data_IF_035961386006
#
_entry.id   IF_035961386006
#
_cell.length_a   1.000
_cell.length_b   1.000
_cell.length_c   1.000
_cell.angle_alpha   90.00
_cell.angle_beta   90.00
_cell.angle_gamma   90.00
#
_symmetry.space_group_name_H-M   'P 1'
#
loop_
_entity.id
_entity.type
_entity.pdbx_description
1 polymer ?
#
# COMPACT_ATOMS: atom_id res chain seq x y z
N UNK A 1 -7.50 -32.98 -32.99
CA UNK A 1 -6.89 -32.41 -31.81
C UNK A 1 -5.30 -32.60 -31.97
N UNK A 2 -4.17 -31.92 -32.53
CA UNK A 2 -2.87 -32.89 -32.75
C UNK A 2 -2.46 -33.09 -31.10
N UNK A 3 -2.06 -34.68 -31.13
CA UNK A 3 -1.58 -34.92 -29.94
C UNK A 3 0.25 -34.22 -29.51
N UNK A 4 0.21 -33.10 -28.88
CA UNK A 4 1.39 -32.71 -28.41
C UNK A 4 2.25 -34.12 -28.56
N UNK A 5 3.50 -34.23 -29.08
CA UNK A 5 4.28 -34.93 -28.84
C UNK A 5 5.68 -34.17 -27.95
N UNK A 6 5.60 -34.43 -26.71
CA UNK A 6 7.20 -34.29 -26.15
C UNK A 6 8.42 -35.24 -26.08
N UNK A 7 9.59 -34.40 -26.42
CA UNK A 7 10.98 -34.38 -26.85
C UNK A 7 11.41 -34.30 -25.52
N UNK A 8 12.53 -35.35 -24.91
CA UNK A 8 13.40 -35.12 -23.97
C UNK A 8 14.46 -34.27 -25.01
N UNK A 9 14.88 -33.15 -24.28
CA UNK A 9 16.18 -32.12 -24.76
C UNK A 9 17.40 -32.58 -23.81
N UNK A 10 17.42 -32.92 -22.08
CA UNK A 10 18.29 -33.01 -21.91
C UNK A 10 17.86 -32.69 -20.31
N UNK A 11 19.29 -33.03 -19.10
CA UNK A 11 18.81 -32.80 -18.24
C UNK A 11 19.50 -30.97 -17.11
N UNK A 12 18.72 -30.13 -16.59
CA UNK A 12 18.99 -28.85 -15.92
C UNK A 12 20.46 -29.10 -15.53
N UNK A 13 20.79 -30.07 -14.89
CA UNK A 13 21.95 -30.04 -13.77
C UNK A 13 21.37 -29.63 -12.35
N UNK A 14 20.33 -29.41 -12.43
CA UNK A 14 19.61 -28.42 -10.57
C UNK A 14 18.68 -29.52 -10.31
N UNK A 15 18.64 -29.98 -8.98
CA UNK A 15 17.60 -30.67 -8.43
C UNK A 15 16.03 -29.64 -8.96
N UNK A 16 15.52 -30.26 -9.20
CA UNK A 16 14.07 -29.13 -9.01
C UNK A 16 12.94 -30.10 -7.72
N UNK A 17 12.45 -29.32 -6.99
CA UNK A 17 11.53 -30.20 -5.76
C UNK A 17 10.53 -28.47 -5.85
N UNK A 18 9.11 -29.21 -5.40
CA UNK A 18 8.37 -28.62 -4.97
C UNK A 18 7.88 -27.54 -6.64
N UNK A 19 6.94 -26.42 -6.09
CA UNK A 19 6.50 -25.93 -7.50
C UNK A 19 7.81 -25.02 -7.98
N UNK A 20 7.50 -24.93 -9.84
CA UNK A 20 8.27 -24.68 -10.43
C UNK A 20 7.73 -23.46 -11.28
N UNK A 21 8.32 -22.99 -11.57
CA UNK A 21 7.97 -21.64 -12.71
C UNK A 21 9.09 -21.70 -14.19
N UNK A 22 7.96 -21.62 -15.13
CA UNK A 22 9.22 -21.41 -16.27
C UNK A 22 8.23 -20.62 -17.23
N UNK A 23 8.63 -19.96 -17.73
CA UNK A 23 8.86 -18.51 -19.00
C UNK A 23 9.46 -18.17 -20.08
N UNK A 24 9.34 -18.21 -21.06
CA UNK A 24 10.37 -17.72 -22.43
C UNK A 24 9.90 -16.25 -22.36
N UNK A 25 11.03 -15.32 -22.26
CA UNK A 25 11.24 -14.35 -22.81
C UNK A 25 11.36 -14.22 -24.15
N UNK A 26 10.03 -14.07 -24.99
CA UNK A 26 9.94 -14.05 -26.23
C UNK A 26 10.74 -13.26 -27.08
N UNK A 27 11.32 -12.20 -26.63
CA UNK A 27 12.19 -11.14 -27.40
C UNK A 27 13.63 -11.55 -27.54
N UNK A 28 13.83 -11.90 -26.81
CA UNK A 28 15.33 -13.10 -27.14
C UNK A 28 15.28 -14.24 -26.92
N UNK A 29 14.00 -14.61 -26.83
CA UNK A 29 14.13 -16.75 -26.85
C UNK A 29 14.53 -17.10 -25.55
N UNK A 30 15.45 -16.61 -24.88
CA UNK A 30 15.70 -17.23 -23.70
C UNK A 30 14.64 -17.92 -22.64
N UNK A 31 14.52 -19.05 -22.51
CA UNK A 31 13.95 -20.11 -21.03
C UNK A 31 14.23 -19.38 -19.93
N UNK A 32 13.03 -18.73 -19.05
CA UNK A 32 13.68 -18.48 -17.73
C UNK A 32 13.12 -19.09 -16.95
N UNK A 33 13.85 -19.94 -15.61
CA UNK A 33 13.22 -20.79 -15.12
C UNK A 33 13.48 -20.36 -13.14
N UNK A 34 12.19 -20.39 -12.19
CA UNK A 34 12.10 -19.86 -11.18
C UNK A 34 12.12 -21.35 -10.29
N UNK A 35 13.32 -22.05 -9.74
CA UNK A 35 13.33 -22.50 -8.66
C UNK A 35 12.66 -23.07 -7.63
N UNK A 36 11.76 -23.37 -7.15
CA UNK A 36 11.61 -23.34 -5.60
C UNK A 36 11.95 -23.90 -4.33
N UNK A 37 12.95 -25.22 -5.37
CA UNK A 37 14.10 -25.63 -4.51
C UNK A 37 15.19 -24.93 -3.78
N UNK A 38 15.77 -23.86 -4.58
CA UNK A 38 16.90 -23.24 -4.14
C UNK A 38 16.93 -21.86 -4.11
N UNK A 39 14.94 -21.23 -4.53
CA UNK A 39 14.84 -19.94 -4.28
C UNK A 39 15.96 -19.02 -5.55
N UNK A 40 16.17 -19.54 -6.66
CA UNK A 40 17.34 -19.13 -7.21
C UNK A 40 16.22 -19.16 -8.81
N UNK A 41 16.53 -17.99 -9.50
CA UNK A 41 16.14 -17.87 -11.01
C UNK A 41 17.99 -18.25 -11.96
N UNK A 42 17.14 -18.83 -12.75
CA UNK A 42 18.21 -19.52 -13.53
C UNK A 42 17.90 -19.18 -15.46
N UNK A 43 18.44 -19.49 -16.15
CA UNK A 43 17.79 -19.34 -17.45
C UNK A 43 18.29 -21.14 -18.25
N UNK A 44 17.59 -21.78 -19.25
CA UNK A 44 17.74 -23.07 -19.51
C UNK A 44 18.26 -22.76 -21.06
N UNK A 45 19.48 -23.30 -21.41
CA UNK A 45 19.59 -23.64 -22.44
C UNK A 45 18.63 -24.57 -23.24
N UNK A 46 18.08 -24.35 -24.25
CA UNK A 46 16.32 -25.36 -25.02
C UNK A 46 17.43 -26.26 -26.13
N UNK A 47 18.78 -26.49 -26.30
CA UNK A 47 19.24 -27.33 -27.13
C UNK A 47 19.63 -28.19 -26.59
N UNK A 48 20.43 -28.19 -25.07
CA UNK A 48 20.83 -29.30 -24.26
C UNK A 48 20.38 -29.36 -22.95
N UNK A 49 19.02 -28.44 -22.21
CA UNK A 49 18.75 -28.90 -21.43
C UNK A 49 19.30 -27.95 -19.84
N UNK A 50 20.48 -27.57 -19.96
CA UNK A 50 21.47 -27.13 -19.20
C UNK A 50 20.83 -26.04 -18.75
N UNK A 51 20.55 -25.91 -17.01
CA UNK A 51 20.21 -24.16 -16.01
C UNK A 51 21.59 -23.62 -15.65
N UNK A 52 21.53 -22.50 -16.11
CA UNK A 52 22.73 -21.86 -15.62
C UNK A 52 21.87 -21.00 -14.50
N UNK A 53 22.60 -20.50 -13.21
CA UNK A 53 22.05 -19.79 -12.38
C UNK A 53 22.47 -17.86 -12.83
N UNK A 54 21.06 -17.52 -12.19
CA UNK A 54 21.28 -15.99 -12.56
C UNK A 54 21.85 -14.98 -11.34
N UNK A 55 20.73 -15.58 -10.35
CA UNK A 55 20.69 -15.48 -8.95
C UNK A 55 19.62 -15.84 -7.96
N UNK A 56 19.60 -15.29 -6.35
CA UNK A 56 19.16 -15.56 -5.88
C UNK A 56 17.92 -14.63 -5.68
N UNK A 57 16.23 -15.00 -5.81
CA UNK A 57 15.26 -14.57 -5.85
C UNK A 57 14.36 -14.52 -4.42
N UNK A 58 14.63 -14.75 -3.66
CA UNK A 58 13.85 -15.25 -1.94
C UNK A 58 15.25 -15.94 -1.01
N UNK A 59 14.44 -16.02 0.16
CA UNK A 59 15.35 -16.85 1.04
C UNK A 59 14.25 -18.28 1.94
N UNK A 60 15.18 -19.19 1.93
CA UNK A 60 14.92 -20.31 2.39
C UNK A 60 13.76 -20.52 3.17
N UNK A 61 12.49 -20.94 3.11
CA UNK A 61 11.19 -20.50 4.17
C UNK A 61 10.69 -19.64 3.75
N UNK A 62 10.84 -19.04 2.41
CA UNK A 62 9.99 -18.10 1.87
C UNK A 62 8.81 -18.75 0.94
N UNK A 63 7.82 -19.23 1.37
CA UNK A 63 6.42 -19.83 0.51
C UNK A 63 5.64 -19.10 -0.71
N UNK A 64 5.69 -17.89 -0.99
CA UNK A 64 5.60 -17.06 -1.54
C UNK A 64 5.95 -16.98 -2.96
N UNK A 65 6.97 -17.67 -3.40
CA UNK A 65 7.22 -17.85 -4.94
C UNK A 65 6.89 -18.45 -5.46
N UNK A 66 5.22 -18.80 -6.16
CA UNK A 66 4.58 -19.39 -6.75
C UNK A 66 4.80 -19.72 -8.43
N UNK A 67 4.75 -18.36 -8.90
CA UNK A 67 5.27 -17.71 -10.41
C UNK A 67 5.55 -17.02 -10.92
N UNK A 68 6.14 -17.41 -11.99
CA UNK A 68 7.45 -16.58 -13.04
C UNK A 68 6.00 -16.10 -14.20
N UNK A 69 6.16 -15.04 -14.47
CA UNK A 69 5.74 -14.23 -15.58
C UNK A 69 6.26 -13.26 -16.14
N UNK A 70 6.58 -13.42 -17.91
CA UNK A 70 7.50 -12.62 -18.42
C UNK A 70 6.98 -12.15 -19.59
N UNK A 71 5.57 -10.89 -19.15
CA UNK A 71 5.10 -10.43 -20.30
C UNK A 71 5.39 -9.87 -21.47
N UNK A 72 5.46 -10.09 -23.03
CA UNK A 72 5.47 -10.32 -24.05
C UNK A 72 4.82 -9.59 -24.97
N UNK A 73 5.85 -8.30 -25.00
CA UNK A 73 5.29 -7.29 -25.86
C UNK A 73 6.44 -6.97 -26.63
N UNK A 74 5.89 -7.62 -28.28
CA UNK A 74 6.54 -7.69 -29.54
C UNK A 74 6.64 -6.08 -30.02
N UNK A 75 7.88 -5.38 -29.63
CA UNK A 75 8.26 -4.62 -30.23
C UNK A 75 9.11 -4.85 -31.54
N UNK A 76 9.30 -4.37 -32.65
CA UNK A 76 9.71 -4.25 -33.76
C UNK A 76 10.90 -3.80 -33.63
N UNK A 77 12.00 -4.41 -34.62
CA UNK A 77 13.59 -3.80 -34.59
C UNK A 77 13.23 -2.66 -35.48
N UNK A 78 13.80 -1.85 -34.64
CA UNK A 78 13.98 -0.34 -35.02
C UNK A 78 12.40 0.09 -34.66
N UNK A 79 11.48 -0.21 -34.58
CA UNK A 79 10.61 0.53 -33.89
C UNK A 79 11.00 1.11 -32.36
N UNK A 80 10.67 2.58 -32.24
CA UNK A 80 10.71 3.47 -31.05
C UNK A 80 10.85 2.95 -29.88
N UNK A 81 10.97 3.35 -28.62
CA UNK A 81 11.31 3.19 -27.42
C UNK A 81 9.72 3.24 -26.57
N UNK A 82 9.98 3.44 -25.74
CA UNK A 82 8.56 4.17 -24.90
C UNK A 82 8.95 5.27 -25.09
N UNK A 83 7.73 6.28 -24.80
CA UNK A 83 7.39 8.02 -24.44
C UNK A 83 8.03 7.79 -23.13
N UNK A 84 8.87 9.26 -22.64
CA UNK A 84 9.49 9.40 -21.11
C UNK A 84 8.11 10.57 -20.73
N UNK A 85 8.47 11.05 -19.27
CA UNK A 85 7.79 12.04 -18.62
C UNK A 85 6.71 12.46 -18.59
N UNK A 86 5.74 11.17 -18.68
CA UNK A 86 4.00 10.96 -18.73
C UNK A 86 3.59 11.82 -17.93
N UNK A 87 2.73 12.60 -17.98
CA UNK A 87 2.04 13.26 -17.16
C UNK A 87 0.35 13.36 -17.65
N UNK A 88 -0.64 13.01 -16.90
CA UNK A 88 -2.20 13.79 -17.31
C UNK A 88 -2.54 15.19 -16.30
N UNK A 89 -3.00 15.68 -16.73
CA UNK A 89 -4.05 16.78 -15.38
C UNK A 89 -5.61 17.13 -16.08
N UNK A 90 -6.27 16.86 -15.60
CA UNK A 90 -7.39 17.56 -15.43
C UNK A 90 -7.55 18.99 -15.81
N UNK A 91 -8.55 19.24 -16.44
CA UNK A 91 -8.71 20.95 -16.44
C UNK A 91 -10.29 20.83 -16.97
N UNK A 92 -11.17 21.25 -16.15
CA UNK A 92 -12.69 21.30 -16.41
C UNK A 92 -12.97 20.23 -17.15
N UNK A 93 -13.46 19.88 -18.25
CA UNK A 93 -13.97 18.60 -18.28
C UNK A 93 -12.97 18.21 -19.75
N UNK A 94 -11.78 18.42 -19.37
CA UNK A 94 -10.77 17.99 -20.17
C UNK A 94 -9.57 17.35 -19.33
N UNK A 95 -9.16 16.48 -19.84
CA UNK A 95 -7.39 16.08 -19.34
C UNK A 95 -6.45 16.74 -20.84
N UNK A 96 -5.45 17.06 -19.92
CA UNK A 96 -4.14 17.49 -20.70
C UNK A 96 -2.98 16.86 -20.30
N UNK A 97 -2.70 15.82 -21.54
CA UNK A 97 -1.61 15.12 -21.50
C UNK A 97 -0.33 15.74 -21.98
N UNK A 98 0.88 15.45 -21.00
CA UNK A 98 2.01 15.25 -21.11
C UNK A 98 3.16 14.79 -21.24
N UNK A 99 4.12 14.76 -22.64
CA UNK A 99 4.88 13.34 -22.84
C UNK A 99 6.70 14.28 -23.17
N UNK A 100 7.28 13.31 -22.93
CA UNK A 100 8.79 13.79 -24.02
C UNK A 100 8.81 12.46 -25.07
N UNK A 101 8.64 12.89 -26.19
CA UNK A 101 9.11 11.82 -27.32
C UNK A 101 10.61 10.85 -26.98
N UNK A 102 10.64 9.50 -27.76
CA UNK A 102 11.62 8.75 -27.65
C UNK A 102 12.84 9.22 -28.43
N UNK A 103 13.72 9.56 -28.03
CA UNK A 103 15.16 9.48 -28.08
C UNK A 103 15.79 8.38 -28.95
N UNK A 104 15.58 6.89 -28.74
CA UNK A 104 15.90 5.68 -29.05
C UNK A 104 15.10 4.94 -29.21
N UNK A 105 15.31 3.92 -30.44
CA UNK A 105 14.53 2.74 -30.46
C UNK A 105 14.64 1.82 -29.78
N UNK A 106 13.82 0.64 -29.43
CA UNK A 106 13.38 -0.35 -28.51
C UNK A 106 14.83 -1.19 -28.02
N UNK A 107 15.98 -0.84 -29.20
CA UNK A 107 17.20 -1.74 -29.11
C UNK A 107 17.84 -0.88 -28.56
N UNK A 108 17.57 0.25 -28.15
CA UNK A 108 19.10 1.62 -27.50
C UNK A 108 19.25 2.11 -28.74
N UNK A 109 19.10 2.15 -30.04
CA UNK A 109 20.18 2.92 -31.04
C UNK A 109 19.21 4.05 -31.12
N UNK A 110 19.73 5.04 -31.41
CA UNK A 110 19.30 6.56 -31.92
C UNK A 110 18.10 6.25 -32.40
N UNK A 111 16.92 6.99 -32.43
CA UNK A 111 16.18 7.05 -33.28
C UNK A 111 16.20 7.90 -34.43
N UNK A 112 15.81 7.27 -36.09
CA UNK A 112 15.60 8.11 -36.81
C UNK A 112 14.56 8.51 -37.19
N UNK A 113 13.60 8.14 -36.76
CA UNK A 113 12.16 7.81 -37.53
C UNK A 113 11.31 7.84 -36.14
N UNK A 114 10.55 8.32 -36.30
CA UNK A 114 9.33 8.97 -35.45
C UNK A 114 8.26 9.79 -36.25
N UNK A 115 6.98 8.82 -36.89
CA UNK A 115 5.78 9.32 -36.88
C UNK A 115 4.48 9.99 -36.72
N UNK A 116 4.42 9.43 -35.15
CA UNK A 116 3.64 9.54 -34.21
C UNK A 116 3.51 9.32 -32.96
N UNK A 117 2.37 9.51 -32.19
CA UNK A 117 2.07 8.65 -30.95
C UNK A 117 0.71 8.62 -31.12
N UNK A 118 0.19 7.43 -30.94
CA UNK A 118 -0.94 6.60 -30.67
C UNK A 118 -0.97 6.90 -28.77
N UNK A 119 -2.67 7.29 -28.26
CA UNK A 119 -3.26 7.87 -27.35
C UNK A 119 -4.31 7.10 -27.19
N UNK A 120 -4.16 6.27 -26.43
CA UNK A 120 -5.42 5.03 -25.82
C UNK A 120 -5.94 6.05 -24.70
N UNK A 121 -7.37 5.78 -24.42
CA UNK A 121 -8.06 5.97 -23.29
C UNK A 121 -8.54 4.58 -22.81
N UNK A 122 -8.29 4.00 -21.97
CA UNK A 122 -7.97 2.43 -21.64
C UNK A 122 -7.68 1.90 -23.12
N UNK A 123 -9.20 0.51 -23.35
CA UNK A 123 -8.47 0.13 -24.98
C UNK A 123 -8.95 1.12 -25.95
N UNK A 124 -9.57 2.12 -25.88
CA UNK A 124 -9.87 2.95 -26.93
C UNK A 124 -8.81 4.01 -27.23
N UNK A 125 -8.37 4.01 -28.61
CA UNK A 125 -7.60 4.86 -29.69
C UNK A 125 -8.40 6.47 -29.24
N UNK A 126 -8.56 7.09 -28.95
CA UNK A 126 -8.72 8.46 -29.30
C UNK A 126 -7.93 9.00 -30.35
N UNK A 127 -7.01 9.04 -30.56
CA UNK A 127 -6.20 9.94 -31.46
C UNK A 127 -4.64 9.23 -31.94
N UNK A 128 -4.11 10.11 -32.77
CA UNK A 128 -2.48 9.19 -33.37
C UNK A 128 -2.05 11.06 -33.56
N UNK A 129 -1.10 11.29 -32.53
CA UNK A 129 -0.29 12.80 -32.39
C UNK A 129 0.56 12.56 -33.44
N UNK A 130 0.23 13.31 -34.62
CA UNK A 130 1.58 13.21 -35.43
C UNK A 130 2.78 13.97 -35.41
N UNK A 131 4.00 13.38 -35.45
CA UNK A 131 4.94 13.69 -34.83
C UNK A 131 6.12 13.52 -36.21
N UNK A 132 6.69 14.48 -36.24
CA UNK A 132 8.04 15.00 -37.24
C UNK A 132 9.54 14.52 -36.66
N UNK A 133 10.14 13.85 -37.13
CA UNK A 133 11.14 12.99 -36.85
C UNK A 133 12.27 14.13 -36.21
N UNK A 134 12.19 15.16 -36.07
CA UNK A 134 13.41 16.38 -35.57
C UNK A 134 12.39 16.61 -34.39
N UNK A 135 11.53 15.98 -34.15
CA UNK A 135 11.07 16.19 -32.45
C UNK A 135 11.15 14.80 -31.73
N UNK A 136 12.17 13.92 -32.20
CA UNK A 136 12.86 13.07 -31.49
C UNK A 136 12.93 13.56 -29.60
N UNK A 137 13.07 13.00 -28.61
CA UNK A 137 13.30 13.38 -27.40
C UNK A 137 13.02 15.13 -27.23
N UNK A 138 12.07 15.75 -27.53
CA UNK A 138 10.85 17.15 -27.16
C UNK A 138 9.66 16.93 -26.80
N UNK A 139 9.67 17.42 -25.46
CA UNK A 139 8.17 17.78 -24.84
C UNK A 139 6.83 17.86 -25.58
N UNK A 140 5.80 17.16 -25.51
CA UNK A 140 4.48 17.25 -26.69
C UNK A 140 3.76 17.25 -25.49
N UNK A 141 2.53 17.99 -26.17
CA UNK A 141 1.74 17.63 -25.40
C UNK A 141 0.08 17.46 -26.27
N UNK A 142 -0.91 17.27 -25.12
CA UNK A 142 -2.24 16.74 -26.24
C UNK A 142 -3.49 17.09 -25.52
N UNK A 143 -4.47 17.84 -25.42
CA UNK A 143 -5.85 17.43 -24.76
C UNK A 143 -6.88 16.62 -25.16
N UNK A 144 -7.68 16.05 -24.49
CA UNK A 144 -8.52 15.27 -24.71
C UNK A 144 -9.86 16.07 -24.23
N UNK A 145 -10.82 16.37 -24.85
CA UNK A 145 -11.66 17.08 -24.64
C UNK A 145 -12.59 16.83 -24.58
N UNK A 146 -14.30 17.00 -23.87
CA UNK A 146 -15.53 16.99 -23.69
C UNK A 146 -15.76 15.51 -22.86
N UNK A 147 -14.90 15.39 -21.96
CA UNK A 147 -14.54 14.42 -21.01
C UNK A 147 -16.03 14.60 -20.45
N UNK A 148 -16.55 13.69 -19.38
CA UNK A 148 -18.05 13.13 -18.77
C UNK A 148 -17.06 13.20 -16.97
N UNK A 149 -17.69 13.51 -16.05
CA UNK A 149 -17.07 13.00 -15.11
C UNK A 149 -16.52 11.83 -14.54
N UNK A 150 -15.32 11.57 -14.33
CA UNK A 150 -14.98 10.19 -14.11
C UNK A 150 -13.01 9.84 -14.02
N UNK A 151 -13.28 8.73 -14.06
CA UNK A 151 -11.42 7.85 -14.20
C UNK A 151 -11.13 7.86 -15.19
N UNK A 152 -9.82 8.90 -15.80
CA UNK A 152 -9.40 8.22 -17.03
C UNK A 152 -7.98 7.31 -17.02
N UNK A 153 -7.82 6.56 -18.00
CA UNK A 153 -6.59 6.10 -17.86
C UNK A 153 -6.18 6.00 -19.06
N UNK A 154 -4.93 6.79 -19.10
CA UNK A 154 -4.16 6.91 -20.37
C UNK A 154 -2.76 6.46 -20.82
N UNK A 155 -2.60 5.46 -22.18
CA UNK A 155 -1.57 4.63 -22.17
C UNK A 155 -0.93 5.35 -23.40
N UNK A 156 0.37 5.44 -24.23
CA UNK A 156 1.20 5.89 -24.99
C UNK A 156 1.83 5.39 -25.60
N UNK A 157 1.17 5.18 -27.08
CA UNK A 157 2.32 3.91 -28.14
C UNK A 157 2.61 4.79 -28.71
N UNK A 158 4.30 5.28 -29.06
CA UNK A 158 5.01 5.74 -29.82
C UNK A 158 5.19 5.11 -31.58
N UNK A 159 5.32 5.49 -32.57
CA UNK A 159 4.86 4.48 -33.73
C UNK A 159 5.88 5.05 -34.53
N UNK A 160 6.48 4.43 -35.52
CA UNK A 160 7.15 4.90 -36.94
C UNK A 160 7.10 3.56 -37.94
N UNK A 161 7.54 3.49 -39.36
CA UNK A 161 7.29 2.89 -40.41
C UNK A 161 7.26 1.02 -40.52
N UNK A 162 8.45 0.84 -38.88
CA UNK A 162 8.41 -0.31 -38.38
C UNK A 162 7.44 -1.00 -37.47
N UNK A 163 6.92 0.18 -36.91
CA UNK A 163 5.78 -0.44 -36.08
C UNK A 163 5.49 0.28 -35.28
N UNK A 164 4.23 -0.11 -34.16
CA UNK A 164 4.09 0.08 -32.81
C UNK A 164 5.57 0.07 -31.86
N UNK A 165 5.78 1.32 -31.29
CA UNK A 165 6.94 1.44 -29.92
C UNK A 165 6.43 0.37 -28.73
N UNK A 166 7.62 0.33 -27.97
CA UNK A 166 7.71 0.42 -26.10
C UNK A 166 6.60 0.91 -25.51
N UNK A 167 6.00 0.46 -24.64
CA UNK A 167 4.85 1.15 -23.65
C UNK A 167 5.19 0.83 -22.59
N UNK A 168 5.09 1.40 -21.60
CA UNK A 168 5.71 1.48 -20.07
C UNK A 168 4.72 0.25 -19.25
N UNK A 169 4.41 0.08 -17.87
CA UNK A 169 3.98 -1.20 -17.81
C UNK A 169 2.82 -0.46 -17.12
N UNK A 170 3.13 0.86 -16.59
CA UNK A 170 2.11 1.80 -15.62
C UNK A 170 1.44 2.37 -16.46
N UNK A 171 0.15 2.79 -16.90
CA UNK A 171 -0.47 3.60 -17.39
C UNK A 171 -0.60 5.00 -16.33
N UNK A 172 -0.96 6.23 -16.98
CA UNK A 172 -1.14 7.74 -16.03
C UNK A 172 -2.75 7.88 -16.11
N UNK A 173 -2.98 8.21 -15.25
CA UNK A 173 -4.38 8.59 -14.76
C UNK A 173 -4.84 9.86 -14.13
N UNK A 174 -6.07 10.62 -14.43
CA UNK A 174 -6.81 11.69 -14.07
C UNK A 174 -7.92 11.50 -13.82
N UNK A 175 -8.75 11.75 -12.78
CA UNK A 175 -9.68 12.35 -12.49
C UNK A 175 -10.21 13.65 -13.09
N UNK A 176 -11.39 13.16 -13.83
CA UNK A 176 -11.83 14.61 -14.52
C UNK A 176 -12.99 14.85 -13.91
N UNK A 177 -13.57 16.09 -13.30
CA UNK A 177 -15.12 16.45 -12.98
C UNK A 177 -14.89 16.53 -11.35
N UNK A 178 -16.25 16.62 -10.76
CA UNK A 178 -16.12 16.91 -9.54
C UNK A 178 -15.54 15.49 -8.26
N UNK A 179 -14.93 15.46 -7.94
CA UNK A 179 -14.17 13.85 -7.32
C UNK A 179 -15.22 14.14 -5.87
N UNK A 180 -15.21 12.73 -5.20
CA UNK A 180 -15.28 12.20 -4.03
C UNK A 180 -14.13 12.60 -3.32
N UNK A 181 -14.13 12.69 -2.17
CA UNK A 181 -13.07 13.40 -1.30
C UNK A 181 -12.14 12.35 -0.91
N UNK A 182 -10.92 13.01 -0.83
CA UNK A 182 -9.32 12.19 -0.84
C UNK A 182 -9.54 11.74 1.10
N UNK A 183 -8.36 11.63 1.36
CA UNK A 183 -7.81 11.00 2.48
C UNK A 183 -8.03 12.40 3.81
N UNK A 184 -9.17 12.69 5.19
CA UNK A 184 -8.65 13.27 6.03
C UNK A 184 -7.47 13.37 6.62
N UNK A 185 -6.74 14.67 6.25
CA UNK A 185 -5.91 15.01 7.07
C UNK A 185 -5.42 14.96 8.02
N UNK A 186 -4.39 14.43 9.06
CA UNK A 186 -3.82 14.72 10.33
C UNK A 186 -4.75 14.29 11.17
N UNK A 187 -5.33 12.70 10.85
CA UNK A 187 -6.41 11.86 11.55
C UNK A 187 -5.46 11.10 12.98
N UNK A 188 -5.89 11.60 13.89
CA UNK A 188 -4.99 11.30 15.02
C UNK A 188 -6.03 10.84 16.08
N UNK A 189 -6.36 9.91 16.85
CA UNK A 189 -7.02 9.49 17.87
C UNK A 189 -6.19 9.14 19.61
N UNK A 190 -6.70 9.86 20.44
CA UNK A 190 -5.55 9.97 21.38
C UNK A 190 -7.21 9.87 22.90
N UNK A 191 -6.29 8.50 23.41
CA UNK A 191 -7.34 8.45 24.87
C UNK A 191 -7.21 9.65 25.58
N UNK A 192 -8.56 9.81 26.36
CA UNK A 192 -8.81 10.38 27.47
C UNK A 192 -9.34 9.59 28.10
N UNK A 193 -10.42 10.27 29.26
CA UNK A 193 -10.36 9.73 30.57
C UNK A 193 -11.70 8.73 30.14
N UNK A 194 -11.70 7.48 29.91
CA UNK A 194 -12.89 6.83 29.43
C UNK A 194 -13.49 6.75 27.99
N UNK A 195 -12.49 7.45 27.77
CA UNK A 195 -13.28 7.89 25.76
C UNK A 195 -11.79 7.82 24.79
N UNK A 196 -12.31 7.95 23.94
CA UNK A 196 -11.63 8.33 22.32
C UNK A 196 -11.94 9.95 21.89
N UNK A 197 -10.46 10.50 21.95
CA UNK A 197 -10.39 12.11 21.35
C UNK A 197 -10.08 11.91 20.06
N UNK A 198 -11.19 11.91 19.17
CA UNK A 198 -10.63 12.16 17.24
C UNK A 198 -10.63 13.53 17.15
N UNK A 199 -9.13 13.63 15.96
CA UNK A 199 -9.20 14.74 15.31
C UNK A 199 -9.08 14.62 13.97
N UNK A 200 -9.19 15.82 13.57
CA UNK A 200 -8.84 15.58 11.87
C UNK A 200 -8.71 16.91 11.09
N UNK A 201 -8.42 16.82 9.84
CA UNK A 201 -8.69 18.30 8.95
C UNK A 201 -9.43 17.80 7.94
N UNK A 202 -10.10 18.50 7.25
CA UNK A 202 -11.13 18.41 5.86
C UNK A 202 -9.94 17.62 4.91
N UNK A 203 -10.34 16.67 4.04
CA UNK A 203 -9.25 16.48 2.77
C UNK A 203 -8.96 17.91 1.94
N UNK A 204 -7.79 17.82 1.30
CA UNK A 204 -7.79 19.15 0.49
C UNK A 204 -7.10 18.50 -0.59
N UNK A 205 -7.51 17.64 -1.32
CA UNK A 205 -7.71 16.48 -2.48
C UNK A 205 -8.96 15.58 -2.84
N UNK A 206 -8.92 15.58 -4.01
CA UNK A 206 -10.41 14.23 -4.84
C UNK A 206 -9.21 12.90 -4.36
N UNK A 207 -9.99 11.71 -4.19
CA UNK A 207 -9.42 10.68 -4.07
C UNK A 207 -8.84 9.82 -4.95
N UNK A 208 -9.18 10.43 -6.21
CA UNK A 208 -8.44 10.10 -7.69
C UNK A 208 -7.27 11.52 -8.15
N UNK A 209 -6.94 11.99 -7.61
CA UNK A 209 -6.78 13.68 -8.17
C UNK A 209 -7.86 14.23 -8.64
N UNK A 210 -7.67 15.06 -9.63
CA UNK A 210 -8.64 16.44 -10.50
C UNK A 210 -9.01 17.38 -9.08
N UNK A 211 -10.17 17.62 -9.76
CA UNK A 211 -11.09 18.36 -9.10
C UNK A 211 -11.67 18.21 -7.73
N UNK A 212 -11.22 18.85 -6.79
CA UNK A 212 -12.19 18.61 -5.42
C UNK A 212 -12.50 19.70 -4.57
N UNK A 213 -13.43 19.89 -4.26
CA UNK A 213 -14.45 21.40 -3.44
C UNK A 213 -14.41 20.64 -1.69
N UNK A 214 -13.90 21.24 -0.82
CA UNK A 214 -14.14 21.06 0.16
C UNK A 214 -15.44 21.72 0.97
N UNK A 215 -16.21 22.55 0.45
CA UNK A 215 -17.33 23.06 0.74
C UNK A 215 -18.27 21.53 0.17
N UNK A 216 -17.83 20.94 -0.55
CA UNK A 216 -19.06 19.55 -1.25
C UNK A 216 -19.41 18.86 -0.03
N UNK A 217 -18.10 18.62 1.14
CA UNK A 217 -18.31 17.51 1.74
C UNK A 217 -19.95 17.52 2.94
N UNK A 218 -20.41 16.65 2.52
CA UNK A 218 -21.83 16.54 3.56
C UNK A 218 -22.00 16.02 4.80
N UNK A 219 -21.22 15.11 5.24
CA UNK A 219 -20.81 14.74 6.19
C UNK A 219 -19.69 13.35 6.34
N UNK A 220 -19.07 13.59 7.57
CA UNK A 220 -18.18 12.07 8.16
C UNK A 220 -18.40 10.96 8.65
N UNK A 221 -18.26 9.51 8.43
CA UNK A 221 -17.94 8.48 8.47
C UNK A 221 -17.14 7.94 9.35
N UNK A 222 -17.08 7.65 10.77
CA UNK A 222 -16.40 6.89 12.05
C UNK A 222 -16.51 5.70 11.73
N UNK A 223 -15.44 4.84 11.36
CA UNK A 223 -16.07 3.73 12.06
C UNK A 223 -14.96 3.19 12.87
N UNK A 224 -15.57 2.59 14.25
CA UNK A 224 -14.98 1.62 15.34
C UNK A 224 -14.70 0.57 15.25
N UNK A 225 -13.82 -0.33 15.51
CA UNK A 225 -13.75 -1.64 15.71
C UNK A 225 -13.04 -2.27 16.63
N UNK A 226 -13.13 -3.42 17.59
CA UNK A 226 -12.68 -4.19 18.50
C UNK A 226 -12.06 -5.68 18.41
N UNK A 227 -11.69 -5.05 16.88
CA UNK A 227 -11.74 -6.70 15.73
C UNK A 227 -12.56 -7.73 16.10
N UNK A 228 -13.71 -7.72 16.69
CA UNK A 228 -15.01 -8.68 16.73
C UNK A 228 -16.14 -7.95 16.36
N UNK A 229 -15.90 -6.93 16.34
CA UNK A 229 -17.04 -6.41 15.86
C UNK A 229 -16.81 -4.61 15.38
N UNK A 230 -17.45 -4.38 14.67
CA UNK A 230 -17.56 -2.80 13.59
C UNK A 230 -19.27 -1.79 13.87
N UNK A 231 -18.47 -0.43 14.28
CA UNK A 231 -19.99 0.14 14.75
C UNK A 231 -19.69 1.85 14.26
N UNK A 232 -19.87 1.84 13.24
CA UNK A 232 -20.33 3.04 12.47
C UNK A 232 -21.08 4.43 13.34
N UNK A 233 -20.21 5.47 13.30
CA UNK A 233 -21.27 6.87 13.98
C UNK A 233 -20.87 7.95 12.60
N UNK A 234 -22.15 8.56 12.22
CA UNK A 234 -22.17 9.29 11.34
C UNK A 234 -21.93 10.76 12.01
N UNK A 235 -21.01 12.06 11.41
CA UNK A 235 -21.21 12.88 11.81
C UNK A 235 -21.84 13.97 10.65
N UNK A 236 -23.12 14.80 11.65
CA UNK A 236 -24.18 15.31 9.87
C UNK A 236 -23.08 16.59 9.74
N UNK A 237 -22.15 17.31 10.77
CA UNK A 237 -21.40 18.52 10.51
C UNK A 237 -20.00 18.23 10.01
N UNK A 238 -20.24 18.64 8.56
CA UNK A 238 -18.88 18.53 7.45
C UNK A 238 -18.14 20.23 7.75
N UNK A 239 -18.40 20.92 8.81
CA UNK A 239 -17.34 21.66 9.23
C UNK A 239 -16.52 20.98 10.81
N UNK A 240 -16.85 19.66 11.26
CA UNK A 240 -16.60 19.20 12.62
C UNK A 240 -15.26 18.58 12.05
N UNK A 241 -13.93 18.94 13.07
CA UNK A 241 -12.61 18.69 13.07
C UNK A 241 -12.57 17.79 14.45
N UNK A 242 -13.37 17.33 15.20
CA UNK A 242 -13.47 16.62 16.28
C UNK A 242 -14.46 15.14 17.01
N UNK A 243 -14.11 14.44 17.24
CA UNK A 243 -14.72 13.62 17.94
C UNK A 243 -15.02 12.82 19.15
N UNK A 244 -15.41 12.86 19.69
CA UNK A 244 -15.33 12.21 21.39
C UNK A 244 -16.07 10.90 21.52
N UNK A 245 -15.86 9.68 21.37
CA UNK A 245 -16.01 8.54 21.62
C UNK A 245 -16.04 7.90 22.61
N UNK A 246 -17.46 7.20 23.37
CA UNK A 246 -17.05 6.74 24.73
C UNK A 246 -17.50 5.54 24.82
N UNK A 247 -16.54 4.51 23.88
CA UNK A 247 -17.07 2.75 24.01
C UNK A 247 -16.99 2.04 25.36
N UNK A 248 -16.58 2.19 26.09
CA UNK A 248 -16.26 1.61 27.21
C UNK A 248 -14.38 1.30 27.08
N UNK A 249 -14.30 0.23 28.18
CA UNK A 249 -13.14 -0.05 28.51
C UNK A 249 -13.11 -1.21 27.20
N UNK A 250 -12.02 -1.19 26.49
CA UNK A 250 -10.99 -2.29 25.55
C UNK A 250 -10.08 -1.62 24.46
N UNK A 251 -9.70 -1.99 23.51
CA UNK A 251 -8.62 -1.81 22.31
C UNK A 251 -9.63 -1.32 21.43
N UNK A 252 -9.33 -0.43 20.89
CA UNK A 252 -10.06 -0.12 19.23
C UNK A 252 -9.17 0.64 18.24
N UNK A 253 -9.96 0.47 17.17
CA UNK A 253 -9.05 1.19 15.77
C UNK A 253 -10.38 1.52 15.59
N UNK A 254 -9.89 2.49 15.26
CA UNK A 254 -10.73 4.13 14.04
C UNK A 254 -10.24 4.40 12.64
N UNK A 255 -11.18 4.31 12.03
CA UNK A 255 -11.29 4.92 10.68
C UNK A 255 -12.08 6.15 10.34
N UNK A 256 -11.63 6.79 9.18
CA UNK A 256 -12.45 7.94 9.13
C UNK A 256 -13.11 8.44 7.81
N UNK A 257 -13.83 8.40 7.01
CA UNK A 257 -13.84 9.12 5.77
C UNK A 257 -14.99 10.01 5.71
N UNK A 258 -14.33 11.09 4.92
CA UNK A 258 -15.58 12.39 4.16
C UNK A 258 -16.59 12.00 3.32
N UNK A 259 -17.79 12.31 2.96
CA UNK A 259 -18.84 12.32 2.01
C UNK A 259 -19.22 13.21 0.82
N UNK A 260 -19.49 12.91 0.24
CA UNK A 260 -20.69 14.26 -0.87
C UNK A 260 -21.30 13.18 -1.52
N UNK A 261 -21.96 14.38 -2.56
CA UNK A 261 -22.48 13.74 -3.35
C UNK A 261 -22.05 12.72 -4.96
N UNK A 262 -20.69 12.64 -4.85
CA UNK A 262 -19.87 12.15 -5.68
C UNK A 262 -19.70 10.71 -5.07
N UNK A 263 -19.94 10.26 -3.74
CA UNK A 263 -19.68 9.61 -2.88
C UNK A 263 -19.31 9.36 -1.68
N UNK A 264 -18.50 7.99 -0.97
CA UNK A 264 -17.73 8.13 0.32
C UNK A 264 -15.92 8.32 -0.42
N UNK A 265 -15.70 9.21 0.47
CA UNK A 265 -14.02 9.34 0.30
C UNK A 265 -12.98 8.28 0.60
N UNK A 266 -11.94 8.70 0.57
CA UNK A 266 -10.69 7.83 1.04
C UNK A 266 -10.92 7.48 2.48
N UNK A 267 -10.45 6.37 2.77
CA UNK A 267 -10.22 5.98 4.66
C UNK A 267 -8.97 6.19 4.89
N UNK A 268 -9.41 6.92 5.97
CA UNK A 268 -8.10 7.11 6.93
C UNK A 268 -7.82 6.59 7.76
N UNK A 269 -6.80 5.83 8.43
CA UNK A 269 -7.21 4.71 9.37
C UNK A 269 -6.36 5.16 10.97
N UNK A 270 -6.44 5.01 11.87
CA UNK A 270 -5.59 5.88 13.06
C UNK A 270 -5.02 4.14 13.96
N UNK A 271 -3.84 4.34 14.34
CA UNK A 271 -3.11 3.34 15.25
C UNK A 271 -4.40 2.97 16.42
N UNK A 272 -4.28 1.55 16.90
CA UNK A 272 -5.22 1.30 18.22
C UNK A 272 -4.88 1.88 19.35
N UNK A 273 -5.75 2.09 19.78
CA UNK A 273 -5.75 2.59 21.26
C UNK A 273 -6.23 1.61 22.59
N UNK A 274 -6.16 2.14 23.57
CA UNK A 274 -6.59 1.44 24.81
C UNK A 274 -7.39 2.42 25.20
N UNK A 275 -9.01 2.32 25.18
CA UNK A 275 -9.98 3.11 26.00
C UNK A 275 -9.78 3.00 27.32
N UNK A 276 -9.69 3.44 28.25
CA UNK A 276 -9.86 3.14 29.98
C UNK A 276 -9.57 4.49 30.44
N UNK A 277 -10.32 3.96 31.79
CA UNK A 277 -10.50 5.84 32.97
C UNK A 277 -8.76 5.91 32.95
N UNK A 278 -8.96 6.86 33.11
CA UNK A 278 -7.38 7.96 33.79
C UNK A 278 -6.20 7.38 34.24
N UNK A 279 -6.83 6.67 35.36
CA UNK A 279 -5.99 6.30 36.34
C UNK A 279 -6.18 4.63 36.38
N UNK A 280 -6.29 4.50 35.06
CA UNK A 280 -6.13 3.04 35.08
C UNK A 280 -4.55 2.56 34.30
N UNK A 281 -4.12 1.77 34.95
CA UNK A 281 -2.18 1.80 34.08
C UNK A 281 -3.09 -0.23 33.73
N UNK A 282 -2.88 -0.28 32.20
CA UNK A 282 -3.17 -1.95 31.53
C UNK A 282 -1.64 -2.22 30.86
N UNK A 283 -1.32 -3.30 31.56
CA UNK A 283 -0.65 -4.34 31.21
C UNK A 283 -0.61 -4.15 29.56
N UNK A 284 0.80 -3.71 28.73
CA UNK A 284 0.87 -3.66 27.69
C UNK A 284 2.74 -3.10 27.24
N UNK A 285 3.41 -3.31 26.68
CA UNK A 285 4.87 -2.90 26.11
C UNK A 285 4.75 -1.70 25.81
N UNK A 286 5.59 -1.13 26.71
CA UNK A 286 6.13 0.37 26.77
C UNK A 286 6.25 1.34 28.53
N UNK A 287 5.76 2.25 28.48
CA UNK A 287 5.80 3.16 29.85
C UNK A 287 4.39 3.63 29.80
N UNK A 288 4.72 3.97 31.33
CA UNK A 288 3.50 4.50 31.80
C UNK A 288 3.84 5.31 32.69
N UNK A 289 3.65 7.34 32.98
CA UNK A 289 3.85 7.90 33.97
C UNK A 289 3.25 7.92 34.75
N UNK A 290 3.32 8.14 36.18
CA UNK A 290 2.64 8.12 37.14
C UNK A 290 2.99 9.34 38.05
N UNK A 291 1.59 10.23 38.43
CA UNK A 291 2.35 11.57 38.98
C UNK A 291 1.80 11.46 40.85
N UNK A 292 2.77 12.16 41.58
CA UNK A 292 3.30 12.08 42.30
C UNK A 292 2.22 12.24 43.54
N UNK A 293 1.63 11.72 44.26
CA UNK A 293 0.77 11.81 45.05
C UNK A 293 -1.04 11.22 44.96
N UNK A 294 -0.77 10.52 43.54
CA UNK A 294 -2.00 10.33 43.25
C UNK A 294 -1.94 8.20 43.17
N UNK A 295 -3.24 7.52 43.02
CA UNK A 295 -3.21 6.59 43.17
C UNK A 295 -4.17 5.71 41.97
N UNK A 296 -3.02 4.69 41.29
CA UNK A 296 -3.56 4.08 40.04
C UNK A 296 -3.83 2.41 40.67
N UNK A 297 -4.79 2.07 39.41
CA UNK A 297 -5.05 1.34 39.09
C UNK A 297 -4.44 0.41 38.40
N UNK A 298 -3.55 -0.96 38.76
CA UNK A 298 -2.90 -1.89 37.56
C UNK A 298 -3.74 -3.03 37.58
N UNK A 299 -3.81 -3.59 36.35
CA UNK A 299 -4.44 -4.17 35.48
C UNK A 299 -3.69 -5.06 34.22
N UNK A 300 -4.04 -6.01 34.33
CA UNK A 300 -3.65 -7.07 33.13
C UNK A 300 -4.15 -6.33 31.81
N UNK A 301 -3.82 -7.48 30.70
CA UNK A 301 -4.24 -6.50 29.62
C UNK A 301 -5.09 -7.06 29.14
N UNK A 302 -6.40 -7.67 29.89
CA UNK A 302 -7.91 -7.64 29.87
C UNK A 302 -8.68 -6.61 30.50
N UNK A 303 -8.22 -6.06 31.80
CA UNK A 303 -8.61 -5.21 32.69
C UNK A 303 -9.34 -6.09 33.70
N UNK A 304 -10.57 -5.53 34.34
CA UNK A 304 -10.17 -5.65 35.46
C UNK A 304 -11.63 -7.06 35.82
N UNK A 305 -12.24 -7.40 34.30
CA UNK A 305 -13.62 -8.05 34.40
C UNK A 305 -13.57 -9.33 33.20
N UNK A 306 -12.07 -9.43 32.80
CA UNK A 306 -12.15 -10.59 31.86
C UNK A 306 -10.39 -11.45 32.34
N UNK A 307 -10.16 -12.16 31.77
CA UNK A 307 -8.74 -13.15 31.92
C UNK A 307 -8.07 -12.53 30.61
N UNK A 308 -6.57 -12.18 31.09
CA UNK A 308 -6.05 -11.98 29.99
C UNK A 308 -5.33 -12.73 28.99
N UNK A 309 -5.37 -12.79 27.87
CA UNK A 309 -5.42 -13.43 26.22
C UNK A 309 -4.05 -14.20 26.52
N UNK A 310 -4.39 -15.38 26.04
CA UNK A 310 -3.14 -16.63 26.10
C UNK A 310 -2.14 -15.90 25.70
N UNK A 311 -0.85 -16.51 25.52
CA UNK A 311 0.33 -16.35 24.78
C UNK A 311 1.25 -14.42 24.39
N UNK A 312 0.83 -14.07 26.17
CA UNK A 312 1.23 -12.27 26.31
C UNK A 312 2.60 -12.67 26.50
N UNK A 313 3.23 -11.59 26.18
CA UNK A 313 4.84 -11.85 26.73
C UNK A 313 5.08 -9.69 26.64
N UNK A 314 4.57 -9.09 27.70
CA UNK A 314 4.55 -7.76 28.07
C UNK A 314 5.39 -6.97 28.94
N UNK A 315 6.52 -6.46 28.52
CA UNK A 315 6.88 -5.57 29.30
C UNK A 315 6.67 -3.86 29.57
N UNK A 316 6.24 -3.72 30.68
CA UNK A 316 6.09 -2.59 30.87
C UNK A 316 7.27 -1.85 32.01
N UNK A 317 7.14 -0.51 32.07
CA UNK A 317 7.58 0.12 32.93
C UNK A 317 7.24 1.36 33.41
N UNK A 318 6.78 1.14 34.76
CA UNK A 318 5.67 2.49 35.59
C UNK A 318 6.89 3.08 36.38
N UNK A 319 7.24 4.82 35.72
CA UNK A 319 8.09 5.66 36.18
C UNK A 319 7.16 7.06 36.75
N UNK A 320 7.74 7.35 37.83
CA UNK A 320 7.20 8.63 38.58
C UNK A 320 7.28 9.65 37.66
N UNK A 321 6.20 10.71 37.32
CA UNK A 321 7.15 11.73 36.56
C UNK A 321 8.19 12.79 37.04
N UNK A 322 8.33 12.74 38.47
CA UNK A 322 9.16 13.34 39.03
C UNK A 322 10.07 12.09 39.35
N UNK A 323 11.48 12.50 38.79
CA UNK A 323 12.88 11.70 38.90
C UNK A 323 13.28 10.83 40.03
N UNK A 324 13.14 12.01 41.26
CA UNK A 324 13.03 11.60 43.09
C UNK A 324 12.27 10.25 43.25
N UNK A 325 10.80 10.59 42.49
CA UNK A 325 9.81 9.91 42.99
C UNK A 325 9.91 8.34 43.09
N UNK A 326 9.28 7.99 43.97
CA UNK A 326 9.11 6.03 44.25
C UNK A 326 7.48 5.50 44.08
N UNK A 327 7.68 4.73 43.07
CA UNK A 327 6.43 3.92 42.71
C UNK A 327 5.98 2.82 43.78
N UNK A 328 5.16 2.69 44.75
CA UNK A 328 4.91 1.88 45.73
C UNK A 328 3.58 1.22 45.10
N UNK A 329 4.07 -0.38 44.61
CA UNK A 329 3.03 -1.15 43.96
C UNK A 329 2.34 -2.33 45.16
N UNK A 330 0.97 -2.11 45.65
CA UNK A 330 -0.04 -3.35 46.79
C UNK A 330 -0.70 -4.07 45.86
N UNK A 331 -0.23 -5.22 45.78
CA UNK A 331 -1.22 -6.19 45.24
C UNK A 331 -2.77 -6.34 46.15
N UNK A 332 -4.06 -6.27 45.49
CA UNK A 332 -4.92 -6.24 46.31
C UNK A 332 -5.70 -7.88 45.80
N UNK A 333 -5.35 -8.25 45.07
CA UNK A 333 -5.75 -9.37 43.91
C UNK A 333 -4.70 -9.91 42.99
N UNK A 334 -4.21 -11.08 42.81
CA UNK A 334 -3.24 -11.69 42.11
C UNK A 334 -3.49 -12.79 41.83
N UNK A 335 -3.76 -13.50 40.44
CA UNK A 335 -4.04 -14.98 39.85
C UNK A 335 -3.73 -15.09 38.57
N UNK A 336 -2.81 -16.09 38.67
CA UNK A 336 -2.10 -16.38 37.79
C UNK A 336 -2.92 -17.80 36.93
N UNK A 337 -2.22 -18.53 35.84
CA UNK A 337 -2.68 -19.88 35.77
C UNK A 337 -1.41 -20.88 36.50
N UNK A 338 -2.01 -22.06 36.49
CA UNK A 338 -1.10 -22.94 37.94
C UNK A 338 -0.09 -23.38 36.93
N UNK A 339 0.36 -23.17 35.42
CA UNK A 339 1.05 -23.61 34.64
C UNK A 339 1.25 -22.71 33.84
N UNK A 340 2.50 -22.13 34.45
CA UNK A 340 3.79 -21.65 33.69
C UNK A 340 3.37 -19.91 33.28
N UNK A 341 2.67 -19.28 33.86
CA UNK A 341 2.03 -17.92 34.07
C UNK A 341 3.22 -17.16 35.03
N UNK A 342 3.85 -16.16 34.61
CA UNK A 342 4.55 -15.34 35.71
C UNK A 342 4.57 -13.77 35.42
N UNK A 343 4.74 -13.26 36.56
CA UNK A 343 4.71 -11.70 36.53
C UNK A 343 6.58 -11.57 36.97
N UNK A 344 7.21 -10.77 36.54
CA UNK A 344 8.03 -10.84 36.69
C UNK A 344 8.42 -8.82 37.49
N UNK A 345 8.80 -8.37 38.41
CA UNK A 345 8.89 -6.75 38.68
C UNK A 345 10.40 -6.96 38.86
N UNK A 346 10.89 -5.73 38.13
CA UNK A 346 12.40 -5.43 38.31
C UNK A 346 12.04 -3.93 38.90
N UNK A 347 13.06 -3.59 40.27
CA UNK A 347 13.36 -2.30 40.58
C UNK A 347 14.30 -1.48 39.84
N UNK A 348 13.68 -1.29 38.91
CA UNK A 348 14.74 -0.55 37.65
C UNK A 348 14.03 -0.20 36.20
N UNK A 349 14.82 0.07 35.29
CA UNK A 349 15.02 1.24 34.24
C UNK A 349 14.50 -0.17 32.91
N UNK A 350 14.95 -1.27 33.21
CA UNK A 350 14.61 -2.56 32.00
C UNK A 350 14.97 -4.12 32.90
N UNK A 351 14.66 -4.67 32.14
CA UNK A 351 14.57 -6.36 33.18
C UNK A 351 16.28 -6.81 33.43
N UNK A 352 16.73 -6.40 32.97
CA UNK A 352 18.47 -6.27 33.98
C UNK A 352 18.74 -5.82 35.39
N UNK A 353 17.27 -5.13 35.88
CA UNK A 353 18.03 -4.60 37.19
C UNK A 353 16.86 -6.01 38.24
N UNK A 354 17.69 -5.84 39.17
CA UNK A 354 17.09 -6.86 40.70
C UNK A 354 15.45 -6.64 40.57
#
# INVERSE_FOLDING_TARGET
>A
KPTAACTLIGATGVNAAFTQSMDFDRNTGILYWLNCGDYKLYTVDITTGAATVIGGVGKNGDDSMASMFIPYIHVPVGAPDRVLDRKVVASGNSAILSWRNPSFDAQGKALTELTGIKIYRGEELVTTVTVSSDKTGQSMEYTDENLQDGLYIYRFVPVNSKGDGGVDSDDVSTYVGENAPGKVVDFVVKQGDNEAILTWKAPGEGMYGGTFDPGSITKYVITRSNGSASNEIEISDPSATSYTDTPGFGTYTYSIYAVNDMGNGAVSIAAPIIVKPADWIVMTNGEAIVESGKTYHFYDAAGPNAYYPNTRNDTLTIRPQNSNGLVHVSFKQFVTDTYGDYLYIFDGADTNAP
#
